data_IF_450368868131
#
_entry.id   IF_450368868131
#
_cell.length_a   1.000
_cell.length_b   1.000
_cell.length_c   1.000
_cell.angle_alpha   90.00
_cell.angle_beta   90.00
_cell.angle_gamma   90.00
#
_symmetry.space_group_name_H-M   'P 1'
#
loop_
_entity.id
_entity.type
_entity.pdbx_description
1 polymer ?
#
# COMPACT_ATOMS: atom_id res chain seq x y z
N UNK A 1 43.56 -42.07 6.23
CA UNK A 1 42.02 -41.79 5.70
C UNK A 1 41.53 -40.54 6.37
N UNK A 2 41.55 -39.20 6.03
CA UNK A 2 41.05 -38.16 6.49
C UNK A 2 40.20 -37.58 5.60
N UNK A 3 38.85 -37.53 6.01
CA UNK A 3 37.36 -37.45 5.12
C UNK A 3 37.46 -35.97 5.17
N UNK A 4 37.18 -35.47 3.96
CA UNK A 4 36.75 -34.14 3.46
C UNK A 4 35.78 -34.04 3.46
N UNK A 5 35.28 -33.22 4.86
CA UNK A 5 33.90 -32.89 4.26
C UNK A 5 33.36 -31.99 3.39
N UNK A 6 32.59 -31.93 2.44
CA UNK A 6 32.32 -31.20 1.92
C UNK A 6 31.20 -29.89 2.61
N UNK A 7 31.66 -28.91 1.69
CA UNK A 7 30.93 -27.97 2.76
C UNK A 7 29.22 -27.22 1.31
N UNK A 8 28.03 -27.87 2.54
CA UNK A 8 27.13 -27.51 1.81
C UNK A 8 27.02 -26.15 1.66
N UNK A 9 26.21 -25.61 0.66
CA UNK A 9 25.96 -24.48 0.22
C UNK A 9 24.46 -23.77 0.85
N UNK A 10 24.53 -23.00 1.87
CA UNK A 10 23.46 -22.51 2.27
C UNK A 10 22.40 -22.10 1.78
N UNK A 11 21.36 -23.18 1.55
CA UNK A 11 19.65 -22.43 0.97
C UNK A 11 19.09 -21.80 1.90
N UNK A 12 19.58 -20.53 2.47
CA UNK A 12 18.10 -19.80 3.23
C UNK A 12 17.73 -18.49 2.48
N UNK A 13 17.58 -18.84 1.31
CA UNK A 13 17.59 -17.20 0.42
C UNK A 13 16.33 -17.19 -0.49
N UNK A 14 15.25 -18.06 -0.53
CA UNK A 14 13.88 -17.79 -1.41
C UNK A 14 12.75 -17.68 -0.34
N UNK A 15 13.06 -17.41 1.19
CA UNK A 15 11.79 -16.93 1.57
C UNK A 15 12.11 -15.74 2.24
N UNK A 16 13.11 -15.00 2.69
CA UNK A 16 13.42 -13.63 2.68
C UNK A 16 12.79 -12.44 1.47
N UNK A 17 13.36 -13.13 0.07
CA UNK A 17 12.35 -12.12 -1.26
C UNK A 17 11.56 -12.27 -1.27
N UNK A 18 10.58 -13.59 -0.76
CA UNK A 18 9.15 -13.24 -1.54
C UNK A 18 8.40 -12.07 -0.12
N UNK A 19 8.73 -12.48 1.25
CA UNK A 19 8.54 -11.50 2.54
C UNK A 19 8.38 -10.06 1.74
N UNK A 20 9.92 -9.56 1.32
CA UNK A 20 10.52 -8.45 0.85
C UNK A 20 8.87 -8.40 -0.11
N UNK A 21 9.23 -8.68 -0.83
CA UNK A 21 8.16 -8.41 -2.68
C UNK A 21 6.53 -8.39 -1.92
N UNK A 22 6.26 -8.60 -1.28
CA UNK A 22 4.75 -9.12 -0.47
C UNK A 22 4.90 -7.92 0.15
N UNK A 23 5.95 -7.44 1.20
CA UNK A 23 5.61 -5.62 1.94
C UNK A 23 5.50 -4.73 0.73
N UNK A 24 6.47 -4.58 0.08
CA UNK A 24 6.74 -3.58 -1.21
C UNK A 24 5.21 -3.40 -1.64
N UNK A 25 4.72 -4.57 -2.05
CA UNK A 25 3.29 -4.51 -2.37
C UNK A 25 2.30 -4.15 -1.68
N UNK A 26 2.58 -4.43 -0.31
CA UNK A 26 1.62 -3.87 0.54
C UNK A 26 1.27 -2.45 0.88
N UNK A 27 2.67 -2.13 0.73
CA UNK A 27 3.23 -0.34 1.31
C UNK A 27 2.88 0.46 -0.12
N UNK A 28 2.34 -0.31 -1.00
CA UNK A 28 2.34 0.60 -2.62
C UNK A 28 1.02 0.46 -2.22
N UNK A 29 -0.09 -0.62 -2.31
CA UNK A 29 -1.52 -0.79 -2.20
C UNK A 29 -1.70 0.36 -1.09
N UNK A 30 -1.33 0.32 -0.28
CA UNK A 30 -1.52 1.15 1.05
C UNK A 30 -1.28 2.91 0.98
N UNK A 31 -0.63 2.82 0.24
CA UNK A 31 -0.21 4.54 -0.69
C UNK A 31 -1.17 5.18 -1.15
N UNK A 32 -1.80 3.93 -2.33
CA UNK A 32 -2.93 4.08 -3.18
C UNK A 32 -4.05 4.36 -2.65
N UNK A 33 -4.36 3.46 -1.44
CA UNK A 33 -5.55 3.84 -0.57
C UNK A 33 -5.81 4.86 -0.28
N UNK A 34 -5.00 5.51 0.56
CA UNK A 34 -4.24 7.35 0.65
C UNK A 34 -4.59 7.64 -0.54
N UNK A 35 -4.09 7.43 -1.42
CA UNK A 35 -4.81 8.52 -2.55
C UNK A 35 -5.97 8.66 -2.98
N UNK A 36 -6.69 7.86 -2.99
CA UNK A 36 -8.05 7.77 -3.13
C UNK A 36 -8.74 8.46 -2.41
N UNK A 37 -8.65 7.88 -1.00
CA UNK A 37 -9.02 8.79 0.27
C UNK A 37 -8.60 10.87 0.31
N UNK A 38 -7.66 11.19 0.11
CA UNK A 38 -7.64 12.21 -0.09
C UNK A 38 -7.39 12.93 -1.44
N UNK A 39 -7.91 11.96 -2.70
CA UNK A 39 -8.82 12.69 -3.69
C UNK A 39 -10.27 12.90 -3.40
N UNK A 40 -11.27 12.52 -2.49
CA UNK A 40 -12.44 12.55 -1.88
C UNK A 40 -12.68 13.91 -1.12
N UNK A 41 -11.29 13.73 -0.45
CA UNK A 41 -11.18 14.90 0.83
C UNK A 41 -10.42 16.29 -0.42
N UNK A 42 -9.68 16.14 -0.90
CA UNK A 42 -9.67 17.59 -1.59
C UNK A 42 -10.84 18.17 -2.63
N UNK A 43 -11.30 17.28 -3.20
CA UNK A 43 -12.53 17.15 -3.95
C UNK A 43 -13.73 18.10 -3.42
N UNK A 44 -14.23 17.50 -1.87
CA UNK A 44 -15.02 18.14 -0.90
C UNK A 44 -14.39 19.26 -0.39
N UNK A 45 -13.23 20.03 -0.40
CA UNK A 45 -12.55 20.89 -0.08
C UNK A 45 -12.67 22.03 -1.61
N UNK A 46 -12.66 21.34 -2.16
CA UNK A 46 -13.09 22.07 -3.29
C UNK A 46 -14.24 22.75 -3.86
N UNK A 47 -15.23 21.86 -3.62
CA UNK A 47 -16.29 22.36 -3.61
C UNK A 47 -17.28 23.29 -2.24
N UNK A 48 -16.39 23.47 -1.13
CA UNK A 48 -16.58 24.54 -0.46
C UNK A 48 -15.67 26.35 -1.17
N UNK A 49 -14.57 25.98 -2.25
CA UNK A 49 -13.99 27.12 -2.36
C UNK A 49 -14.90 28.02 -3.31
N UNK A 50 -16.13 27.08 -3.52
CA UNK A 50 -16.89 28.57 -4.44
C UNK A 50 -16.55 28.19 -6.05
N UNK A 51 -17.92 28.26 -6.97
CA UNK A 51 -17.85 27.72 -8.31
C UNK A 51 -17.48 28.74 -9.35
N UNK A 52 -16.76 30.17 -8.79
CA UNK A 52 -15.86 30.93 -8.81
C UNK A 52 -14.72 30.69 -9.90
N UNK A 53 -13.84 29.72 -8.50
CA UNK A 53 -12.67 29.67 -9.01
C UNK A 53 -12.12 28.59 -10.19
N UNK A 54 -13.42 28.67 -10.59
CA UNK A 54 -12.75 27.46 -11.74
C UNK A 54 -13.65 27.57 -12.67
N UNK A 55 -14.26 28.67 -13.25
CA UNK A 55 -14.82 28.79 -14.52
C UNK A 55 -16.35 28.35 -14.91
N UNK A 56 -17.39 28.05 -13.64
CA UNK A 56 -18.41 27.84 -14.49
C UNK A 56 -18.56 26.13 -14.08
N UNK A 57 -19.76 25.51 -13.49
CA UNK A 57 -20.05 24.30 -13.11
C UNK A 57 -19.98 23.37 -13.98
N UNK A 58 -20.40 22.93 -15.34
CA UNK A 58 -20.12 21.99 -15.33
C UNK A 58 -18.81 21.41 -16.34
N UNK A 59 -17.98 22.34 -16.83
CA UNK A 59 -16.56 22.38 -17.59
C UNK A 59 -15.87 21.84 -15.83
N UNK A 60 -16.29 22.68 -14.37
CA UNK A 60 -15.25 22.94 -13.33
C UNK A 60 -15.25 21.17 -13.24
N UNK A 61 -16.57 20.63 -12.78
CA UNK A 61 -15.74 19.20 -12.11
C UNK A 61 -15.36 18.09 -12.96
N UNK A 62 -15.02 18.11 -14.19
CA UNK A 62 -14.19 16.85 -15.13
C UNK A 62 -12.80 17.65 -14.58
N UNK A 63 -12.07 18.95 -15.07
CA UNK A 63 -11.21 19.16 -14.50
C UNK A 63 -10.90 19.64 -13.20
N UNK A 64 -11.96 19.89 -12.28
CA UNK A 64 -11.32 19.20 -10.74
C UNK A 64 -11.44 17.70 -10.24
N UNK A 65 -11.93 17.43 -10.48
CA UNK A 65 -11.50 16.15 -10.36
C UNK A 65 -10.40 15.28 -10.29
N UNK A 66 -9.35 15.25 -11.98
CA UNK A 66 -8.44 15.56 -12.26
C UNK A 66 -7.35 16.12 -11.45
N UNK A 67 -7.79 17.25 -11.29
CA UNK A 67 -6.49 18.35 -9.73
C UNK A 67 -7.03 17.82 -8.75
N UNK A 68 -7.98 17.38 -7.95
CA UNK A 68 -8.10 16.61 -6.68
C UNK A 68 -7.07 15.63 -6.62
N UNK A 69 -7.37 14.27 -7.80
CA UNK A 69 -6.11 13.19 -7.53
C UNK A 69 -4.82 13.60 -8.17
N UNK A 70 -4.49 14.74 -8.43
CA UNK A 70 -3.32 15.13 -8.72
C UNK A 70 -2.24 15.44 -7.60
N UNK A 71 -3.64 16.65 -6.94
CA UNK A 71 -3.31 17.11 -5.81
C UNK A 71 -3.12 15.97 -4.54
N UNK A 72 -3.68 15.11 -4.12
CA UNK A 72 -3.76 13.57 -3.80
C UNK A 72 -2.74 12.87 -3.76
N UNK A 73 -2.36 12.95 -4.64
CA UNK A 73 -1.44 11.87 -5.08
C UNK A 73 -0.23 12.63 -4.61
N UNK A 74 0.50 14.16 -4.78
CA UNK A 74 1.28 14.96 -4.50
C UNK A 74 1.30 14.88 -3.25
N UNK A 75 0.65 14.73 -2.38
CA UNK A 75 0.52 14.86 -0.99
C UNK A 75 0.70 13.64 -0.19
N UNK A 76 0.13 12.35 -0.70
CA UNK A 76 0.30 10.89 0.17
C UNK A 76 2.25 10.95 -0.98
N UNK A 77 2.80 11.39 -2.07
CA UNK A 77 4.10 11.21 -2.53
C UNK A 77 4.90 12.45 -1.30
N UNK A 78 4.20 13.45 -0.53
CA UNK A 78 5.24 14.22 0.47
C UNK A 78 4.88 13.68 1.68
N UNK A 79 4.27 12.60 2.14
CA UNK A 79 4.29 11.81 3.73
C UNK A 79 2.88 11.99 3.88
N UNK A 80 1.83 12.61 3.05
CA UNK A 80 0.67 12.29 3.41
C UNK A 80 -0.25 12.65 4.98
N UNK A 81 -1.04 11.83 4.90
CA UNK A 81 -1.54 12.25 6.65
C UNK A 81 -1.26 10.69 7.43
N UNK A 82 -0.57 9.94 7.08
CA UNK A 82 -0.13 8.71 7.63
C UNK A 82 -0.99 7.49 7.46
N UNK A 83 -1.86 7.63 6.78
CA UNK A 83 -3.24 6.64 6.98
C UNK A 83 -2.26 5.36 5.73
N UNK A 84 -1.84 5.47 5.37
CA UNK A 84 -0.66 4.30 4.47
C UNK A 84 -0.30 3.22 5.48
N UNK A 85 0.32 4.12 6.64
CA UNK A 85 1.30 3.28 7.38
C UNK A 85 -0.23 2.64 8.13
N UNK A 86 -1.03 3.20 8.78
CA UNK A 86 -2.51 1.70 9.34
C UNK A 86 -2.68 1.15 8.43
N UNK A 87 -2.88 1.47 7.22
CA UNK A 87 -3.70 0.34 6.39
C UNK A 87 -2.46 -0.43 5.78
N UNK A 88 -1.50 -0.48 5.70
CA UNK A 88 -0.51 -1.35 5.58
C UNK A 88 0.28 -2.46 6.89
N UNK A 89 -0.11 -1.69 8.15
CA UNK A 89 -0.33 -2.80 9.18
C UNK A 89 -1.70 -3.62 9.32
N UNK A 90 -2.92 -3.10 8.91
CA UNK A 90 -4.14 -3.86 8.91
C UNK A 90 -3.60 -4.91 7.22
N UNK A 91 -3.31 -4.89 6.56
CA UNK A 91 -3.01 -5.61 5.29
C UNK A 91 -1.85 -6.77 5.74
N UNK A 92 -0.81 -6.36 6.39
CA UNK A 92 0.42 -7.11 7.10
C UNK A 92 -0.56 -7.83 8.07
N UNK A 93 -1.04 -7.79 8.87
CA UNK A 93 -1.92 -8.62 10.04
C UNK A 93 -3.04 -9.33 9.68
N UNK A 94 -3.45 -9.19 8.63
CA UNK A 94 -4.48 -10.34 7.91
C UNK A 94 -3.54 -11.04 7.06
N UNK A 95 -2.62 -10.89 5.97
CA UNK A 95 -2.18 -11.66 5.41
C UNK A 95 -0.63 -12.70 6.34
N UNK A 96 -0.97 -12.08 7.33
CA UNK A 96 0.32 -12.43 8.49
C UNK A 96 -0.98 -13.92 9.21
N UNK A 97 -2.34 -13.27 9.26
CA UNK A 97 -3.07 -14.23 10.24
C UNK A 97 -3.44 -15.45 9.05
N UNK A 98 -3.38 -15.24 7.85
CA UNK A 98 -3.75 -16.41 6.98
C UNK A 98 -2.62 -17.62 6.59
N UNK A 99 -1.56 -16.99 7.00
CA UNK A 99 -0.43 -17.63 6.82
C UNK A 99 -0.60 -18.56 8.61
N UNK A 100 -0.32 -18.22 9.41
CA UNK A 100 -0.82 -18.94 10.38
C UNK A 100 -1.40 -20.28 10.57
N UNK A 101 -3.07 -20.19 10.40
CA UNK A 101 -3.41 -20.97 9.53
C UNK A 101 -2.94 -22.37 8.76
N UNK A 102 -2.82 -21.84 7.64
CA UNK A 102 -1.73 -22.60 6.76
C UNK A 102 -0.54 -23.77 7.81
N UNK A 103 -0.28 -23.36 8.42
CA UNK A 103 0.57 -24.34 9.22
C UNK A 103 0.20 -25.37 10.27
N UNK A 104 -0.86 -25.05 10.59
CA UNK A 104 -1.25 -25.62 11.61
C UNK A 104 -2.07 -27.31 11.40
N UNK A 105 -2.10 -27.75 10.00
CA UNK A 105 -2.52 -29.01 9.64
C UNK A 105 -2.02 -30.08 9.44
N UNK A 106 -0.23 -29.92 10.20
CA UNK A 106 0.79 -31.49 9.46
C UNK A 106 1.24 -31.91 11.15
N UNK A 107 0.65 -32.45 11.87
CA UNK A 107 0.88 -33.17 12.94
C UNK A 107 0.05 -33.32 14.01
N UNK A 108 -0.51 -34.77 13.36
CA UNK A 108 -1.46 -35.94 14.55
C UNK A 108 -1.19 -37.03 13.86
N UNK A 109 -0.64 -38.14 14.15
CA UNK A 109 -0.17 -39.59 14.29
C UNK A 109 -1.08 -39.96 15.01
#
# INVERSE_FOLDING_TARGET
MSNLSPLQPQTGQPALSKAVTEQAKAAETAKEFEAVFLTQFVDEMMKTTGDTAFGGKEQAEMWRSFMSEAVAKHLVDQGGLGLAGSVRQMMDAYTGAGNSLASGGRSEK
#
